data_IF_644253143194
#
_entry.id   IF_644253143194
#
_cell.length_a   1.000
_cell.length_b   1.000
_cell.length_c   1.000
_cell.angle_alpha   90.00
_cell.angle_beta   90.00
_cell.angle_gamma   90.00
#
_symmetry.space_group_name_H-M   'P 1'
#
loop_
_entity.id
_entity.type
_entity.pdbx_description
1 polymer ?
#
# COMPACT_ATOMS: atom_id res chain seq x y z
N UNK A 1 -20.16 62.87 59.86
CA UNK A 1 -19.57 62.61 59.43
C UNK A 1 -19.61 61.19 58.40
N UNK A 2 -19.83 61.20 56.87
CA UNK A 2 -19.79 59.84 56.89
C UNK A 2 -18.29 59.72 55.55
N UNK A 3 -17.57 58.22 55.83
CA UNK A 3 -16.55 58.01 54.99
C UNK A 3 -17.10 57.68 53.90
N UNK A 4 -16.42 57.80 52.97
CA UNK A 4 -16.94 57.25 51.88
C UNK A 4 -15.32 56.45 51.48
N UNK A 5 -15.28 55.46 51.22
CA UNK A 5 -14.85 54.24 50.99
C UNK A 5 -14.29 54.17 49.44
N UNK A 6 -13.75 54.77 48.65
CA UNK A 6 -13.62 54.20 46.85
C UNK A 6 -12.66 53.30 47.07
N UNK A 7 -13.49 52.04 46.28
CA UNK A 7 -12.85 50.73 46.16
C UNK A 7 -12.20 51.01 44.46
N UNK A 8 -11.10 50.94 44.14
CA UNK A 8 -10.24 51.43 42.76
C UNK A 8 -9.87 49.82 42.79
N UNK A 9 -11.29 49.10 41.93
CA UNK A 9 -10.95 47.55 40.44
C UNK A 9 -10.14 48.19 40.36
N UNK A 10 -8.84 47.23 40.44
CA UNK A 10 -7.67 47.20 39.43
C UNK A 10 -8.36 45.97 38.25
N UNK A 11 -8.83 46.81 36.88
CA UNK A 11 -8.91 44.99 35.99
C UNK A 11 -7.33 45.13 35.57
N UNK A 12 -7.30 43.93 36.15
CA UNK A 12 -5.89 42.90 35.21
C UNK A 12 -7.08 42.75 33.61
N UNK A 13 -6.56 42.88 32.56
CA UNK A 13 -6.91 41.92 31.67
C UNK A 13 -5.69 41.61 31.36
N UNK A 14 -5.69 40.23 31.73
CA UNK A 14 -5.00 39.03 31.96
C UNK A 14 -5.60 38.70 30.19
N UNK A 15 -4.68 39.24 28.87
CA UNK A 15 -4.17 39.24 27.60
C UNK A 15 -3.53 37.34 27.60
N UNK A 16 -4.72 36.75 27.65
CA UNK A 16 -4.33 35.25 27.23
C UNK A 16 -3.67 34.98 25.90
N UNK A 17 -2.44 35.29 25.82
CA UNK A 17 -2.03 34.82 23.87
C UNK A 17 -2.56 33.29 23.70
N UNK A 18 -3.35 33.71 23.00
CA UNK A 18 -3.78 32.33 22.19
C UNK A 18 -2.64 32.04 21.21
N UNK A 19 -1.51 30.85 21.85
CA UNK A 19 -0.25 30.88 21.70
C UNK A 19 -0.82 29.74 20.23
N UNK A 20 -1.90 29.12 20.42
CA UNK A 20 -2.58 27.97 19.51
C UNK A 20 -2.69 27.97 18.44
N UNK A 21 -3.16 29.14 18.03
CA UNK A 21 -3.76 29.29 16.68
C UNK A 21 -2.41 29.59 15.22
N UNK A 22 -1.47 29.39 15.38
CA UNK A 22 -0.68 29.64 14.23
C UNK A 22 0.23 28.04 14.42
N UNK A 23 -0.21 27.13 14.90
CA UNK A 23 0.90 25.57 14.96
C UNK A 23 0.69 25.09 13.41
N UNK A 24 1.58 24.62 12.58
CA UNK A 24 1.62 24.33 11.37
C UNK A 24 1.24 22.83 11.83
N UNK A 25 0.26 22.09 10.12
CA UNK A 25 -0.58 21.59 10.36
C UNK A 25 -0.13 20.61 9.15
N UNK A 26 -0.54 19.36 8.58
CA UNK A 26 -0.31 18.62 7.58
C UNK A 26 1.21 18.00 7.45
N UNK A 27 1.69 17.77 8.25
CA UNK A 27 2.93 17.58 8.28
C UNK A 27 3.38 16.40 7.29
N UNK A 28 4.63 16.32 6.16
CA UNK A 28 4.55 15.41 5.40
C UNK A 28 6.18 15.13 5.21
N UNK A 29 6.89 13.64 5.27
CA UNK A 29 8.13 13.87 4.91
C UNK A 29 7.94 13.10 3.66
N UNK A 30 8.53 13.35 2.21
CA UNK A 30 8.72 12.66 1.08
C UNK A 30 7.49 12.77 0.54
N UNK A 31 6.44 13.82 0.97
CA UNK A 31 5.17 14.05 0.45
C UNK A 31 4.38 12.79 1.11
N UNK A 32 4.27 12.14 1.84
CA UNK A 32 3.94 11.09 2.87
C UNK A 32 3.84 11.26 4.03
N UNK A 33 1.99 11.24 4.60
CA UNK A 33 1.82 11.32 5.97
C UNK A 33 2.80 10.07 6.76
N UNK A 34 3.65 9.90 7.47
CA UNK A 34 4.06 9.15 8.44
C UNK A 34 5.06 7.65 7.63
N UNK A 35 5.50 8.14 6.43
CA UNK A 35 5.76 6.84 5.25
C UNK A 35 6.78 6.37 5.98
N UNK A 36 6.37 4.74 5.49
CA UNK A 36 7.54 4.05 5.94
C UNK A 36 8.71 3.25 4.82
N UNK A 37 9.77 3.37 5.31
CA UNK A 37 10.78 3.07 4.00
C UNK A 37 11.47 3.68 3.31
N UNK A 38 11.60 4.97 3.91
CA UNK A 38 12.36 6.40 2.46
C UNK A 38 13.74 5.71 2.21
N UNK A 39 14.12 5.21 1.32
CA UNK A 39 15.10 5.24 1.10
C UNK A 39 16.54 6.72 1.05
N UNK A 40 15.77 7.39 0.90
CA UNK A 40 16.69 9.02 0.79
C UNK A 40 17.17 9.22 1.90
N UNK A 41 18.90 9.31 1.75
CA UNK A 41 19.44 9.76 3.11
C UNK A 41 18.97 11.71 3.48
N UNK A 42 18.03 12.52 2.50
CA UNK A 42 17.72 13.70 2.49
C UNK A 42 16.65 13.73 2.50
N UNK A 43 15.90 13.15 3.56
CA UNK A 43 14.57 13.53 3.42
C UNK A 43 13.63 14.88 3.39
N UNK A 44 12.42 15.33 2.69
CA UNK A 44 12.14 16.55 2.39
C UNK A 44 11.04 16.32 3.76
N UNK A 45 10.94 17.60 4.52
CA UNK A 45 9.77 17.82 5.35
C UNK A 45 9.07 18.84 4.61
N UNK A 46 7.93 18.91 5.01
CA UNK A 46 6.93 19.94 4.44
C UNK A 46 5.54 19.83 5.09
N UNK A 47 4.79 20.98 5.55
CA UNK A 47 4.09 21.05 6.09
C UNK A 47 2.86 22.28 5.48
N UNK A 48 2.21 22.98 5.92
CA UNK A 48 0.87 24.19 6.13
C UNK A 48 0.84 24.72 7.25
N UNK A 49 0.60 26.28 6.86
CA UNK A 49 -0.38 27.47 8.12
C UNK A 49 -1.57 27.11 7.91
N UNK A 50 -2.07 26.33 9.20
CA UNK A 50 -3.52 26.50 9.73
C UNK A 50 -4.37 27.33 8.78
N UNK A 51 -5.11 26.71 8.16
CA UNK A 51 -6.57 27.43 7.09
C UNK A 51 -7.36 28.99 8.14
N UNK A 52 -7.61 29.19 9.38
CA UNK A 52 -8.13 29.58 10.08
C UNK A 52 -7.34 30.70 10.99
N UNK A 53 -6.31 30.80 10.43
CA UNK A 53 -5.04 31.38 11.67
C UNK A 53 -4.95 32.90 10.58
N UNK A 54 -4.61 33.79 11.32
CA UNK A 54 -4.29 35.36 11.07
C UNK A 54 -2.68 35.33 10.48
N UNK A 55 -2.41 34.30 10.26
CA UNK A 55 -0.85 34.30 9.53
C UNK A 55 -1.10 33.95 7.52
N UNK A 56 -0.83 34.74 6.63
CA UNK A 56 -0.49 35.16 5.92
C UNK A 56 0.53 34.17 5.41
N UNK A 57 1.88 34.47 5.95
CA UNK A 57 3.17 33.93 5.46
C UNK A 57 4.02 33.25 6.81
N UNK A 58 4.96 32.37 6.37
CA UNK A 58 5.84 32.26 7.47
C UNK A 58 6.69 33.31 7.04
N UNK A 59 7.82 33.36 7.88
CA UNK A 59 8.93 34.20 7.66
C UNK A 59 9.75 33.42 8.30
N UNK A 60 10.11 32.35 9.07
CA UNK A 60 11.33 31.69 9.92
C UNK A 60 10.94 30.47 9.98
N UNK A 61 11.02 29.38 10.24
CA UNK A 61 10.46 27.93 10.82
C UNK A 61 12.11 27.31 11.32
N UNK A 62 11.70 26.33 12.17
CA UNK A 62 12.53 25.64 12.71
C UNK A 62 11.91 23.89 13.03
N UNK A 63 12.80 23.16 12.34
CA UNK A 63 12.53 21.92 12.41
C UNK A 63 13.91 21.32 13.48
N UNK A 64 13.01 20.39 14.40
CA UNK A 64 13.51 19.24 14.86
C UNK A 64 13.17 17.38 14.40
N UNK A 65 14.63 17.40 14.95
CA UNK A 65 14.51 15.13 14.56
C UNK A 65 14.94 14.18 15.76
N UNK A 66 14.78 13.45 16.01
CA UNK A 66 14.83 12.92 16.91
C UNK A 66 14.54 11.16 16.42
N UNK A 67 14.88 10.19 17.53
CA UNK A 67 14.83 9.08 17.34
C UNK A 67 14.10 8.43 18.03
N UNK A 68 13.25 9.38 19.58
CA UNK A 68 12.28 9.56 20.39
C UNK A 68 11.74 10.65 20.81
N UNK A 69 10.28 10.18 20.67
CA UNK A 69 9.90 11.49 20.89
C UNK A 69 9.58 12.08 21.72
N UNK A 70 10.83 11.57 23.22
CA UNK A 70 10.63 12.58 24.40
C UNK A 70 12.04 12.99 24.24
N UNK A 71 12.71 12.77 23.23
CA UNK A 71 14.22 13.71 22.63
C UNK A 71 13.61 15.09 22.21
N UNK A 72 12.25 14.99 21.57
CA UNK A 72 11.87 16.23 20.37
C UNK A 72 11.11 16.83 21.99
N UNK A 73 10.61 16.52 22.89
CA UNK A 73 9.55 17.21 24.10
C UNK A 73 10.82 17.39 24.96
N UNK A 74 12.11 17.52 25.52
CA UNK A 74 12.99 17.79 26.16
C UNK A 74 14.04 18.69 25.49
N UNK A 75 14.13 18.59 24.51
CA UNK A 75 15.20 19.24 23.10
C UNK A 75 16.62 18.88 23.73
N UNK A 76 16.71 17.61 23.44
CA UNK A 76 17.89 16.76 23.81
C UNK A 76 18.21 15.73 23.32
N UNK A 77 19.16 15.74 22.34
CA UNK A 77 20.11 14.24 21.74
C UNK A 77 19.02 14.33 20.17
N UNK A 78 19.06 15.73 19.79
CA UNK A 78 18.35 15.43 18.56
C UNK A 78 19.36 14.78 17.48
N UNK A 79 18.60 13.90 16.61
CA UNK A 79 19.07 13.64 15.44
C UNK A 79 19.50 15.00 14.30
N UNK A 80 18.41 15.89 14.09
CA UNK A 80 18.71 17.40 13.55
C UNK A 80 17.71 18.08 14.18
N UNK A 81 18.88 19.37 14.32
CA UNK A 81 17.77 20.96 14.58
C UNK A 81 18.27 21.62 13.14
N UNK A 82 17.36 22.15 12.57
CA UNK A 82 17.80 23.26 11.29
C UNK A 82 18.21 24.44 12.31
N UNK A 83 17.99 25.01 13.36
CA UNK A 83 18.30 26.48 13.89
C UNK A 83 17.02 27.22 13.39
N UNK A 84 16.79 28.26 13.60
CA UNK A 84 16.01 29.67 12.92
C UNK A 84 16.40 29.98 11.82
N UNK A 85 15.74 29.35 10.69
CA UNK A 85 16.05 29.56 8.98
C UNK A 85 14.91 30.72 8.71
N UNK A 86 15.95 31.68 7.80
CA UNK A 86 15.15 32.76 7.33
C UNK A 86 14.40 32.20 5.96
N UNK A 87 13.17 31.60 5.85
CA UNK A 87 12.38 31.17 4.77
C UNK A 87 10.90 31.55 4.96
N UNK A 88 10.19 31.76 3.38
CA UNK A 88 8.64 32.14 3.06
C UNK A 88 8.40 30.04 2.96
N UNK A 89 9.10 29.33 2.51
CA UNK A 89 8.62 28.11 1.79
C UNK A 89 8.64 27.23 2.71
N UNK A 90 7.33 26.68 2.86
CA UNK A 90 6.60 25.52 4.09
C UNK A 90 7.28 24.16 3.81
N UNK A 91 8.51 24.33 3.62
CA UNK A 91 9.40 23.28 3.11
C UNK A 91 10.90 23.38 3.51
N UNK A 92 11.33 21.83 4.11
CA UNK A 92 13.02 21.91 4.17
C UNK A 92 13.39 20.37 3.71
N UNK A 93 14.74 20.24 3.36
CA UNK A 93 15.18 19.05 3.24
C UNK A 93 16.33 18.79 4.54
N UNK A 94 16.28 17.91 4.74
CA UNK A 94 17.53 17.46 6.02
C UNK A 94 18.78 17.28 5.63
N UNK A 95 19.13 18.17 6.54
CA UNK A 95 20.85 18.17 6.99
C UNK A 95 21.22 17.95 7.88
N UNK A 96 21.29 17.08 8.53
CA UNK A 96 21.93 16.29 9.76
C UNK A 96 22.72 15.04 9.70
N UNK A 97 22.59 14.64 10.60
CA UNK A 97 23.66 13.63 10.62
C UNK A 97 22.86 12.48 9.92
N UNK A 98 23.69 11.10 9.44
CA UNK A 98 23.20 10.20 8.46
C UNK A 98 22.35 8.81 9.73
N UNK A 99 20.89 9.11 8.52
CA UNK A 99 20.24 8.25 9.24
C UNK A 99 20.47 6.71 9.12
N UNK A 100 20.09 5.76 10.39
CA UNK A 100 20.29 4.83 10.66
C UNK A 100 19.10 4.07 9.44
N UNK A 101 19.56 3.17 9.17
CA UNK A 101 18.55 2.03 7.81
C UNK A 101 17.53 1.25 9.14
N UNK A 102 16.30 1.09 8.80
CA UNK A 102 15.23 0.12 9.33
C UNK A 102 15.49 1.53 10.48
N UNK A 103 15.18 2.75 10.75
CA UNK A 103 14.69 3.16 12.05
C UNK A 103 13.88 4.30 12.17
N UNK A 104 12.84 4.33 12.85
CA UNK A 104 11.96 5.21 13.26
C UNK A 104 12.31 6.57 13.93
N UNK A 105 11.75 7.61 12.99
CA UNK A 105 11.84 8.88 13.36
C UNK A 105 10.71 9.73 13.48
N UNK A 106 10.87 10.85 14.24
CA UNK A 106 10.46 11.61 14.48
C UNK A 106 10.70 13.55 14.63
N UNK A 107 9.84 14.07 13.89
CA UNK A 107 9.91 15.40 13.91
C UNK A 107 8.73 16.32 14.14
N UNK A 108 9.15 17.82 14.59
CA UNK A 108 7.93 18.96 14.66
C UNK A 108 8.66 19.86 14.02
N UNK A 109 7.69 20.74 13.78
CA UNK A 109 8.19 21.93 13.21
C UNK A 109 7.25 23.24 13.75
N UNK A 110 8.51 24.40 14.01
CA UNK A 110 7.76 25.59 14.71
C UNK A 110 7.47 26.93 13.62
N UNK A 111 7.26 27.88 13.23
CA UNK A 111 7.40 28.75 12.49
C UNK A 111 7.22 30.53 13.26
N UNK A 112 7.92 31.45 12.70
CA UNK A 112 7.35 32.66 12.86
C UNK A 112 6.61 33.19 11.77
N UNK A 113 5.62 33.98 11.90
CA UNK A 113 4.63 34.38 11.13
C UNK A 113 5.31 36.10 10.81
N UNK A 114 4.28 37.08 10.02
CA UNK A 114 4.78 38.05 9.19
C UNK A 114 4.51 38.87 10.29
N UNK A 115 3.97 38.88 11.10
CA UNK A 115 3.82 39.83 12.30
C UNK A 115 5.58 39.35 13.47
N UNK A 116 6.32 38.05 13.15
CA UNK A 116 7.17 37.99 14.07
C UNK A 116 7.07 37.70 15.17
N UNK A 117 5.73 36.88 15.18
CA UNK A 117 5.27 35.89 16.29
C UNK A 117 5.52 34.61 16.12
N UNK A 118 6.20 34.01 17.30
CA UNK A 118 6.12 32.37 17.19
C UNK A 118 5.35 31.84 17.50
N UNK A 119 5.11 30.79 16.73
CA UNK A 119 4.43 29.72 17.00
C UNK A 119 4.58 28.52 17.88
N UNK A 120 3.58 27.63 18.78
CA UNK A 120 4.30 26.52 19.34
C UNK A 120 4.75 25.59 18.00
N UNK A 121 5.37 24.59 18.82
CA UNK A 121 5.84 23.16 17.72
C UNK A 121 4.57 22.36 17.14
N UNK A 122 4.68 21.97 16.30
CA UNK A 122 3.48 21.21 15.68
C UNK A 122 3.44 19.59 16.54
N UNK A 123 1.88 19.26 16.39
CA UNK A 123 2.46 17.97 16.90
C UNK A 123 3.37 16.96 16.08
N UNK A 124 3.92 15.63 16.65
CA UNK A 124 5.18 15.07 16.26
C UNK A 124 4.45 14.40 14.52
N UNK A 125 5.17 14.70 13.66
CA UNK A 125 5.20 13.30 12.27
C UNK A 125 6.15 12.14 12.43
N UNK A 126 6.36 11.24 11.92
CA UNK A 126 7.13 10.16 12.14
C UNK A 126 7.52 9.70 10.18
N UNK A 127 8.86 9.44 10.25
CA UNK A 127 8.96 8.51 9.28
C UNK A 127 9.98 7.34 9.23
N UNK A 128 9.99 6.51 8.96
CA UNK A 128 11.40 5.32 8.92
C UNK A 128 11.50 5.01 7.37
N UNK A 129 13.31 4.82 7.69
CA UNK A 129 14.57 4.84 7.15
C UNK A 129 13.70 3.40 6.24
N UNK A 130 13.92 3.30 4.90
CA UNK A 130 14.46 2.08 4.27
C UNK A 130 15.39 0.82 5.20
N UNK A 131 15.37 -0.46 3.95
CA UNK A 131 16.62 -0.97 4.31
C UNK A 131 18.10 -0.45 4.36
N UNK A 132 18.03 0.50 3.17
CA UNK A 132 19.41 0.80 2.92
C UNK A 132 20.60 -0.15 2.49
N UNK A 133 20.40 -1.36 3.46
CA UNK A 133 21.48 -2.11 3.48
C UNK A 133 21.10 -3.48 2.13
N UNK A 134 22.15 -4.30 1.88
CA UNK A 134 21.98 -5.17 0.69
C UNK A 134 20.74 -6.33 1.89
N UNK A 135 20.26 -6.83 1.08
CA UNK A 135 19.07 -7.79 1.70
C UNK A 135 19.59 -8.79 1.84
N UNK A 136 19.28 -9.34 3.10
CA UNK A 136 19.97 -10.69 3.25
C UNK A 136 19.41 -12.07 2.90
N UNK A 137 18.13 -11.74 2.06
CA UNK A 137 17.20 -12.59 1.82
C UNK A 137 17.50 -13.26 -0.26
N UNK A 138 16.74 -13.73 -0.50
CA UNK A 138 16.66 -14.51 -1.76
C UNK A 138 15.55 -14.20 -2.67
N UNK A 139 15.82 -13.97 -3.64
CA UNK A 139 14.18 -13.96 -4.52
C UNK A 139 14.17 -15.54 -4.81
N UNK A 140 12.63 -15.43 -4.51
CA UNK A 140 12.27 -16.83 -4.79
C UNK A 140 10.86 -16.89 -5.48
N UNK A 141 10.68 -18.22 -6.11
CA UNK A 141 9.42 -18.63 -6.78
C UNK A 141 8.92 -19.84 -6.63
N UNK A 142 7.74 -20.74 -7.82
CA UNK A 142 7.80 -21.77 -7.79
C UNK A 142 8.78 -22.67 -8.66
N UNK A 143 8.84 -23.59 -9.61
CA UNK A 143 9.43 -24.32 -10.26
C UNK A 143 8.54 -24.32 -11.62
N UNK A 144 7.57 -23.98 -11.65
CA UNK A 144 6.55 -23.94 -12.45
C UNK A 144 7.05 -22.97 -14.07
N UNK A 145 6.50 -23.87 -15.07
CA UNK A 145 6.69 -23.34 -16.55
C UNK A 145 6.28 -21.73 -16.58
N UNK A 146 6.95 -20.72 -17.39
CA UNK A 146 6.27 -19.16 -17.35
C UNK A 146 5.13 -19.45 -17.94
N UNK A 147 3.95 -20.05 -18.67
CA UNK A 147 2.76 -20.30 -19.08
C UNK A 147 1.94 -20.75 -18.36
N UNK A 148 2.32 -21.42 -17.14
CA UNK A 148 1.69 -21.93 -16.35
C UNK A 148 0.68 -20.52 -15.96
N UNK A 149 -0.67 -20.88 -15.90
CA UNK A 149 -1.67 -19.96 -15.53
C UNK A 149 -2.21 -19.30 -13.86
N UNK A 150 -1.87 -20.37 -13.12
CA UNK A 150 -2.53 -20.24 -11.76
C UNK A 150 -1.71 -19.94 -10.71
N UNK A 151 -1.88 -18.90 -10.35
CA UNK A 151 -1.09 -17.87 -9.21
C UNK A 151 -0.22 -19.07 -8.33
N UNK A 152 0.99 -18.34 -7.79
CA UNK A 152 1.55 -19.22 -7.05
C UNK A 152 1.21 -18.78 -5.53
N UNK A 153 1.24 -19.68 -4.55
CA UNK A 153 0.96 -19.49 -3.03
C UNK A 153 2.06 -19.79 -2.66
N UNK A 154 2.87 -18.89 -1.53
CA UNK A 154 3.85 -18.93 -0.53
C UNK A 154 3.25 -19.06 0.59
N UNK A 155 4.20 -19.70 1.73
CA UNK A 155 4.14 -20.05 2.79
C UNK A 155 5.47 -19.65 3.71
N UNK A 156 5.32 -19.14 5.01
CA UNK A 156 6.14 -19.72 5.66
C UNK A 156 6.06 -19.51 6.88
N UNK A 157 6.44 -20.40 7.93
CA UNK A 157 5.91 -20.80 9.50
C UNK A 157 7.13 -20.18 10.67
N UNK A 158 6.86 -19.10 11.59
CA UNK A 158 8.01 -19.27 12.12
C UNK A 158 7.44 -18.30 14.26
N UNK A 159 8.38 -18.81 15.03
CA UNK A 159 8.26 -18.60 16.15
C UNK A 159 8.81 -17.47 16.91
N UNK A 160 8.76 -16.82 17.58
CA UNK A 160 8.81 -15.37 18.19
C UNK A 160 9.25 -16.28 19.64
N UNK A 161 10.46 -15.76 20.05
CA UNK A 161 10.98 -16.03 21.25
C UNK A 161 10.78 -14.92 22.10
N UNK A 162 10.68 -13.80 21.91
CA UNK A 162 10.34 -12.77 23.06
C UNK A 162 9.04 -11.65 23.18
N UNK A 163 9.29 -10.70 23.72
CA UNK A 163 7.97 -9.50 23.72
C UNK A 163 8.72 -8.40 22.76
N UNK A 164 8.08 -8.76 21.16
CA UNK A 164 8.15 -7.77 20.26
C UNK A 164 8.12 -6.51 21.37
N UNK A 165 9.02 -5.30 20.14
CA UNK A 165 9.33 -4.10 20.61
C UNK A 165 8.94 -3.47 19.11
N UNK A 166 9.09 -4.08 18.12
CA UNK A 166 8.50 -3.68 16.73
C UNK A 166 8.91 -4.68 15.81
N UNK A 167 7.97 -4.86 14.44
CA UNK A 167 8.23 -5.70 13.29
C UNK A 167 8.33 -4.93 12.28
N UNK A 168 9.14 -5.09 11.29
CA UNK A 168 9.09 -4.50 10.02
C UNK A 168 9.02 -5.23 8.94
N UNK A 169 8.22 -5.38 8.14
CA UNK A 169 8.40 -6.07 6.51
C UNK A 169 8.72 -5.05 5.53
N UNK A 170 9.60 -5.62 4.61
CA UNK A 170 10.27 -5.56 3.42
C UNK A 170 10.04 -6.52 2.23
N UNK A 171 8.90 -6.06 1.43
CA UNK A 171 8.52 -7.17 0.03
C UNK A 171 8.99 -6.16 -1.21
N UNK A 172 9.83 -6.86 -1.88
CA UNK A 172 9.79 -6.43 -3.53
C UNK A 172 9.26 -7.92 -4.20
N UNK A 173 7.98 -7.56 -5.42
CA UNK A 173 7.44 -8.33 -6.43
C UNK A 173 7.86 -8.14 -7.78
N UNK A 174 8.66 -8.96 -8.03
CA UNK A 174 8.16 -8.91 -10.04
C UNK A 174 6.88 -9.71 -10.18
N UNK A 175 6.18 -8.88 -10.69
CA UNK A 175 4.60 -9.01 -10.23
C UNK A 175 3.78 -8.54 -9.46
N UNK A 176 2.73 -9.10 -9.01
CA UNK A 176 2.14 -8.19 -7.88
C UNK A 176 2.20 -9.24 -6.80
N UNK A 177 1.92 -8.95 -5.66
CA UNK A 177 1.67 -9.64 -4.06
C UNK A 177 0.54 -9.25 -3.64
N UNK A 178 0.06 -10.27 -2.97
CA UNK A 178 -1.00 -10.19 -1.87
C UNK A 178 -0.59 -10.57 -0.31
N UNK A 179 -0.13 -10.32 0.74
CA UNK A 179 0.49 -10.02 1.96
C UNK A 179 -0.58 -10.39 3.01
N UNK A 180 -0.26 -11.71 3.82
CA UNK A 180 -1.40 -12.02 4.98
C UNK A 180 -0.19 -12.51 6.34
N UNK A 181 -0.58 -12.28 7.48
CA UNK A 181 -0.17 -12.50 8.73
C UNK A 181 -1.13 -12.77 9.51
N UNK A 182 -0.90 -14.35 10.19
CA UNK A 182 -1.67 -15.09 10.77
C UNK A 182 -3.36 -14.74 10.07
N UNK A 183 -3.26 -14.94 8.84
CA UNK A 183 -5.01 -14.98 7.94
C UNK A 183 -4.75 -13.40 8.15
N UNK A 184 -4.55 -12.57 8.27
CA UNK A 184 -4.89 -11.03 8.31
C UNK A 184 -3.98 -10.46 7.03
N UNK A 185 -5.07 -9.58 5.97
CA UNK A 185 -4.38 -8.94 5.03
C UNK A 185 -3.15 -7.76 5.99
N UNK A 186 -1.59 -7.40 5.31
CA UNK A 186 -1.12 -6.71 5.74
C UNK A 186 -0.86 -5.71 5.07
N UNK A 187 -1.68 -4.26 5.14
CA UNK A 187 -2.04 -3.21 4.45
C UNK A 187 -3.32 -2.84 4.05
N UNK A 188 -3.43 -1.77 3.40
CA UNK A 188 -4.87 -1.37 2.69
C UNK A 188 -4.73 -1.50 1.42
N UNK A 189 -3.27 -1.51 0.72
CA UNK A 189 -2.71 -1.48 -0.89
C UNK A 189 -4.19 -2.42 -1.62
N UNK A 190 -3.84 -1.99 -3.06
CA UNK A 190 -4.42 -2.71 -3.83
C UNK A 190 -3.42 -2.80 -4.84
N UNK A 191 -3.34 -4.09 -5.55
CA UNK A 191 -2.37 -4.04 -6.66
C UNK A 191 -0.60 -3.53 -6.49
N UNK A 192 -0.37 -4.08 -5.43
CA UNK A 192 1.00 -4.14 -4.98
C UNK A 192 2.01 -4.57 -5.41
N UNK A 193 3.54 -4.12 -5.90
CA UNK A 193 4.04 -3.04 -5.67
C UNK A 193 3.68 -2.26 -7.43
N UNK A 194 3.31 -0.69 -7.26
CA UNK A 194 3.25 -0.30 -8.82
C UNK A 194 4.38 -0.67 -9.98
N UNK A 195 3.48 -0.63 -10.65
CA UNK A 195 4.42 -1.30 -11.73
C UNK A 195 5.77 -0.35 -12.09
N UNK A 196 6.90 -0.87 -12.67
CA UNK A 196 7.90 -0.56 -13.12
C UNK A 196 8.47 -1.21 -14.53
N UNK A 197 9.37 -0.76 -15.51
CA UNK A 197 10.39 -1.91 -16.30
C UNK A 197 10.83 -2.45 -14.91
N UNK A 198 10.83 -3.64 -15.21
CA UNK A 198 11.65 -4.91 -13.80
C UNK A 198 12.81 -4.99 -14.24
N UNK A 199 13.56 -5.13 -15.99
CA UNK A 199 14.74 -4.93 -16.10
C UNK A 199 15.85 -3.39 -15.82
N UNK A 200 15.29 -2.66 -14.94
CA UNK A 200 16.06 -0.99 -14.60
C UNK A 200 15.61 -1.20 -13.07
N UNK A 201 14.14 -1.13 -12.03
CA UNK A 201 13.85 -1.00 -11.17
C UNK A 201 12.97 -1.86 -10.83
N UNK A 202 12.71 -2.17 -9.61
CA UNK A 202 11.57 -2.72 -8.98
C UNK A 202 11.33 -2.23 -7.49
N UNK A 203 10.36 -2.22 -7.54
CA UNK A 203 9.81 -1.30 -6.06
C UNK A 203 9.55 -2.29 -5.06
N UNK A 204 10.47 -1.95 -3.54
CA UNK A 204 9.55 -2.50 -2.34
C UNK A 204 8.61 -1.88 -1.52
N UNK A 205 7.46 -2.52 -1.00
CA UNK A 205 7.00 -2.06 0.10
C UNK A 205 7.28 -2.18 1.50
N UNK A 206 7.02 -1.41 2.49
CA UNK A 206 7.21 -1.35 3.56
C UNK A 206 6.17 -1.33 4.30
N UNK A 207 5.83 -2.45 5.62
CA UNK A 207 4.80 -3.01 6.53
C UNK A 207 5.06 -2.70 7.87
N UNK A 208 4.56 -1.63 8.80
CA UNK A 208 4.63 -1.97 10.27
C UNK A 208 3.75 -3.24 10.58
N UNK A 209 4.32 -4.36 11.15
CA UNK A 209 3.22 -5.64 11.43
C UNK A 209 3.55 -5.95 13.04
N UNK A 210 3.90 -5.36 13.75
CA UNK A 210 4.46 -5.18 15.33
C UNK A 210 2.98 -6.03 15.93
N UNK A 211 2.04 -5.22 15.56
CA UNK A 211 0.46 -5.31 15.95
C UNK A 211 -0.17 -7.01 15.49
N UNK A 212 0.47 -7.40 14.83
CA UNK A 212 -0.15 -8.72 13.62
C UNK A 212 0.49 -10.00 14.12
N UNK A 213 2.16 -9.86 14.98
CA UNK A 213 3.25 -10.78 15.62
C UNK A 213 2.30 -11.49 16.47
N UNK A 214 2.84 -12.86 16.56
CA UNK A 214 1.94 -13.99 17.45
C UNK A 214 3.17 -14.56 18.09
N UNK A 215 3.33 -15.81 18.87
CA UNK A 215 4.17 -16.51 19.48
C UNK A 215 4.33 -17.43 18.24
N UNK A 216 3.51 -18.26 17.43
CA UNK A 216 3.59 -18.70 16.14
C UNK A 216 2.63 -18.24 15.04
N UNK A 217 3.66 -17.98 14.23
CA UNK A 217 3.25 -16.82 12.92
C UNK A 217 3.24 -17.79 11.67
N UNK A 218 2.39 -17.32 11.04
CA UNK A 218 2.05 -18.07 9.35
C UNK A 218 1.98 -16.88 8.51
N UNK A 219 3.10 -16.97 7.64
CA UNK A 219 3.02 -15.51 6.30
C UNK A 219 2.43 -16.42 5.42
N UNK A 220 1.86 -15.85 4.54
CA UNK A 220 0.79 -16.47 3.42
C UNK A 220 1.16 -15.28 2.27
N UNK A 221 1.37 -15.24 1.44
CA UNK A 221 1.96 -14.84 0.16
C UNK A 221 1.34 -15.33 -0.91
N UNK A 222 0.70 -14.65 -2.23
CA UNK A 222 0.06 -15.18 -3.24
C UNK A 222 0.29 -14.15 -4.33
N UNK A 223 0.90 -14.49 -5.48
CA UNK A 223 1.73 -13.81 -6.47
C UNK A 223 0.59 -13.45 -7.47
N UNK A 224 0.14 -12.43 -8.16
CA UNK A 224 0.18 -12.30 -9.72
C UNK A 224 0.64 -11.89 -10.47
N UNK A 225 0.12 -12.54 -11.45
CA UNK A 225 1.53 -11.93 -12.91
C UNK A 225 1.41 -10.36 -12.97
N UNK A 226 0.48 -9.81 -12.60
CA UNK A 226 0.85 -8.35 -13.34
C UNK A 226 2.03 -8.18 -14.60
N UNK A 227 2.28 -7.42 -14.36
CA UNK A 227 3.12 -6.98 -15.76
C UNK A 227 4.52 -7.58 -16.15
N UNK A 228 4.44 -8.35 -14.94
CA UNK A 228 5.66 -9.21 -15.39
C UNK A 228 5.55 -10.62 -16.13
N UNK A 229 4.41 -11.24 -16.04
CA UNK A 229 4.24 -12.26 -17.10
C UNK A 229 2.77 -12.06 -17.60
N UNK A 230 2.67 -11.01 -18.37
CA UNK A 230 1.81 -11.04 -19.10
C UNK A 230 1.60 -12.13 -20.25
N UNK A 231 -0.04 -12.86 -20.14
CA UNK A 231 -0.67 -14.21 -20.52
C UNK A 231 -1.28 -13.98 -21.51
N UNK A 232 -1.37 -12.39 -22.33
CA UNK A 232 -2.41 -12.63 -23.19
C UNK A 232 -1.77 -11.51 -24.45
N UNK A 233 -1.90 -11.15 -25.66
CA UNK A 233 -1.30 -10.74 -26.37
C UNK A 233 -2.10 -8.82 -26.42
N UNK A 234 -0.98 -8.19 -26.08
CA UNK A 234 -1.66 -6.61 -25.62
C UNK A 234 -0.86 -6.14 -26.94
N UNK A 235 -1.20 -4.76 -27.06
CA UNK A 235 -0.95 -3.57 -28.56
C UNK A 235 0.57 -3.78 -28.32
N UNK A 236 1.17 -3.36 -26.58
CA UNK A 236 2.61 -3.30 -26.47
C UNK A 236 3.70 -4.09 -26.47
N UNK A 237 3.43 -5.31 -26.85
CA UNK A 237 4.05 -6.42 -26.84
C UNK A 237 4.29 -7.11 -25.25
N UNK A 238 3.33 -6.73 -24.74
CA UNK A 238 4.54 -7.46 -23.13
C UNK A 238 4.53 -8.64 -23.21
N UNK A 239 3.69 -9.53 -24.00
CA UNK A 239 3.90 -11.02 -24.11
C UNK A 239 5.44 -11.54 -24.48
N UNK A 240 6.32 -10.48 -24.69
CA UNK A 240 7.76 -10.39 -25.75
C UNK A 240 8.69 -10.01 -24.98
N UNK A 241 7.83 -9.28 -24.12
CA UNK A 241 8.82 -8.68 -23.02
C UNK A 241 10.22 -9.67 -22.53
N UNK A 242 11.43 -8.91 -22.85
CA UNK A 242 12.89 -9.80 -22.63
C UNK A 242 12.51 -9.95 -21.44
N UNK A 243 12.05 -9.57 -20.23
CA UNK A 243 12.30 -9.51 -18.61
C UNK A 243 11.02 -10.61 -18.14
N UNK A 244 10.24 -10.85 -19.03
CA UNK A 244 9.09 -11.71 -19.14
C UNK A 244 9.48 -13.22 -18.27
N UNK A 245 8.82 -13.30 -17.25
CA UNK A 245 9.20 -14.37 -16.36
C UNK A 245 8.10 -15.23 -15.73
N UNK A 246 8.39 -16.04 -14.56
CA UNK A 246 7.16 -16.82 -13.71
C UNK A 246 7.44 -15.76 -12.41
N UNK A 247 6.18 -15.29 -11.77
CA UNK A 247 6.30 -13.75 -10.39
C UNK A 247 7.12 -14.58 -9.55
N UNK A 248 7.77 -13.85 -8.97
CA UNK A 248 8.63 -14.13 -7.59
C UNK A 248 9.33 -12.83 -6.93
N UNK A 249 9.37 -12.82 -5.48
CA UNK A 249 9.34 -12.29 -4.67
C UNK A 249 10.57 -12.41 -3.88
N UNK A 250 11.32 -11.41 -2.95
CA UNK A 250 12.23 -11.02 -1.80
C UNK A 250 11.22 -10.55 -0.51
N UNK A 251 12.06 -10.96 0.22
CA UNK A 251 10.92 -10.83 1.59
C UNK A 251 12.03 -10.60 2.96
N UNK A 252 12.07 -9.50 3.67
CA UNK A 252 12.47 -9.55 4.73
C UNK A 252 11.97 -8.85 6.33
N UNK A 253 11.97 -9.42 7.26
CA UNK A 253 11.20 -8.93 8.04
C UNK A 253 11.75 -8.99 9.30
N UNK A 254 11.87 -7.82 9.51
CA UNK A 254 13.23 -7.16 10.88
C UNK A 254 12.21 -6.97 12.57
N UNK A 255 12.71 -8.12 13.01
CA UNK A 255 11.89 -8.12 14.82
C UNK A 255 13.09 -7.43 15.16
N UNK A 256 12.48 -6.24 15.89
CA UNK A 256 13.32 -5.70 17.07
C UNK A 256 12.22 -6.31 18.50
N UNK A 257 13.17 -7.67 19.58
CA UNK A 257 12.41 -6.97 20.96
C UNK A 257 12.52 -6.57 21.65
N UNK A 258 12.29 -6.58 22.69
CA UNK A 258 11.83 -5.68 24.28
C UNK A 258 13.34 -5.54 24.68
N UNK A 259 13.87 -6.82 24.74
CA UNK A 259 15.19 -7.19 25.59
C UNK A 259 16.63 -7.36 24.85
N UNK A 260 16.26 -6.18 23.57
CA UNK A 260 17.47 -5.47 22.73
C UNK A 260 17.65 -6.66 21.69
N UNK A 261 17.44 -7.50 21.91
CA UNK A 261 17.65 -8.93 20.24
C UNK A 261 17.29 -8.56 19.25
N UNK A 262 17.37 -8.36 17.92
CA UNK A 262 16.86 -8.82 16.74
C UNK A 262 16.78 -9.90 16.03
N UNK A 263 15.93 -10.45 14.99
CA UNK A 263 15.83 -10.97 14.38
C UNK A 263 14.98 -10.80 13.30
N UNK A 264 15.67 -11.69 11.83
CA UNK A 264 15.48 -11.21 10.45
C UNK A 264 14.64 -13.08 10.11
N UNK A 265 13.28 -12.87 9.69
CA UNK A 265 12.83 -13.73 8.94
C UNK A 265 13.11 -13.86 6.97
N UNK A 266 13.71 -14.62 6.82
CA UNK A 266 14.15 -13.58 5.42
C UNK A 266 13.32 -14.97 3.70
N UNK A 267 13.30 -14.74 2.92
CA UNK A 267 12.48 -15.62 1.81
C UNK A 267 14.13 -16.33 1.91
N UNK A 268 13.57 -17.59 1.41
CA UNK A 268 15.25 -18.74 0.85
C UNK A 268 14.12 -20.11 1.00
N UNK A 269 15.36 -20.84 0.98
CA UNK A 269 14.76 -22.52 0.56
C UNK A 269 13.79 -23.57 1.52
N UNK A 270 13.37 -22.32 2.79
CA UNK A 270 12.60 -22.76 3.71
C UNK A 270 11.10 -22.73 3.85
N UNK A 271 11.13 -21.64 2.59
CA UNK A 271 9.53 -21.46 2.22
C UNK A 271 9.22 -22.61 1.11
N UNK A 272 7.74 -22.88 1.56
CA UNK A 272 7.18 -23.78 0.74
C UNK A 272 6.10 -22.67 -0.10
N UNK A 273 5.71 -23.51 -1.48
CA UNK A 273 4.42 -22.94 -2.22
C UNK A 273 3.82 -24.01 -2.91
N UNK A 274 2.46 -23.86 -3.39
CA UNK A 274 1.30 -24.34 -3.97
C UNK A 274 0.51 -23.29 -4.75
N UNK A 275 -0.63 -24.49 -5.27
CA UNK A 275 -1.70 -23.79 -5.87
C UNK A 275 -2.87 -23.92 -5.38
N UNK A 276 -3.68 -22.72 -5.24
CA UNK A 276 -4.29 -22.31 -4.79
C UNK A 276 -5.84 -22.04 -5.60
N UNK A 277 -6.85 -21.20 -4.99
CA UNK A 277 -8.07 -20.88 -5.70
C UNK A 277 -7.95 -20.12 -6.98
N UNK A 278 -6.85 -19.28 -7.07
CA UNK A 278 -6.93 -18.50 -7.73
C UNK A 278 -6.20 -19.10 -9.30
N UNK A 279 -7.17 -19.51 -10.41
CA UNK A 279 -6.68 -20.05 -11.72
C UNK A 279 -6.01 -19.48 -12.32
N UNK A 280 -6.55 -18.10 -12.95
CA UNK A 280 -5.76 -17.70 -13.94
C UNK A 280 -5.75 -16.25 -13.00
N UNK A 281 -4.99 -14.72 -13.47
CA UNK A 281 -4.90 -13.97 -13.21
C UNK A 281 -4.07 -13.05 -14.52
N UNK A 282 -4.56 -11.66 -14.93
CA UNK A 282 -4.06 -11.07 -15.73
C UNK A 282 -4.80 -9.98 -15.21
N UNK A 283 -3.87 -8.53 -15.85
CA UNK A 283 -3.97 -7.00 -15.43
C UNK A 283 -5.04 -6.61 -16.78
N UNK A 284 -5.18 -7.59 -17.77
CA UNK A 284 -6.00 -6.45 -18.61
C UNK A 284 -7.37 -7.88 -18.63
N UNK A 285 -7.33 -8.78 -18.33
CA UNK A 285 -8.09 -10.26 -19.08
C UNK A 285 -9.40 -10.40 -18.17
N UNK A 286 -8.97 -10.53 -17.00
CA UNK A 286 -9.67 -11.52 -15.84
C UNK A 286 -8.65 -12.07 -14.66
N UNK A 287 -9.68 -12.29 -13.86
CA UNK A 287 -8.69 -13.09 -11.92
C UNK A 287 -10.50 -14.28 -12.41
N UNK A 288 -9.56 -15.29 -12.74
CA UNK A 288 -10.29 -16.99 -12.22
C UNK A 288 -10.42 -17.90 -11.05
N UNK A 289 -10.88 -17.71 -10.00
CA UNK A 289 -11.30 -18.19 -9.09
C UNK A 289 -12.18 -19.44 -8.52
N UNK A 290 -11.21 -20.42 -8.61
CA UNK A 290 -11.94 -21.68 -7.70
C UNK A 290 -12.16 -22.19 -6.60
N UNK A 291 -13.53 -21.42 -5.97
CA UNK A 291 -12.56 -21.90 -3.84
C UNK A 291 -13.23 -23.22 -4.00
N UNK A 292 -13.65 -23.96 -4.82
CA UNK A 292 -12.79 -25.57 -4.39
C UNK A 292 -11.65 -25.97 -4.43
N UNK A 293 -10.40 -25.26 -4.82
CA UNK A 293 -9.53 -25.11 -4.83
C UNK A 293 -8.63 -24.90 -3.91
N UNK A 294 -8.13 -25.97 -2.98
CA UNK A 294 -7.32 -25.63 -1.73
C UNK A 294 -5.85 -25.56 -1.86
N UNK A 295 -5.14 -25.10 -0.91
CA UNK A 295 -3.25 -25.01 -0.98
C UNK A 295 -3.56 -26.37 -0.63
N UNK A 296 -3.36 -27.23 -0.88
CA UNK A 296 -3.18 -28.99 -0.47
C UNK A 296 -1.78 -29.82 -0.62
N UNK A 297 -0.99 -29.07 -1.30
CA UNK A 297 0.08 -29.97 -2.61
C UNK A 297 1.58 -29.00 -1.85
N UNK A 298 2.05 -28.49 -0.58
CA UNK A 298 3.28 -27.60 -0.57
C UNK A 298 4.60 -28.31 -0.91
N UNK A 299 4.62 -27.42 -1.75
CA UNK A 299 6.28 -28.02 -2.31
C UNK A 299 7.34 -26.89 -2.13
N UNK A 300 9.04 -27.41 -1.83
CA UNK A 300 9.87 -26.61 -2.00
C UNK A 300 9.88 -25.49 -3.36
N UNK A 301 10.23 -24.59 -2.55
CA UNK A 301 10.47 -23.14 -3.25
C UNK A 301 11.88 -23.47 -4.28
N UNK A 302 12.09 -22.28 -5.72
CA UNK A 302 13.33 -22.53 -6.16
C UNK A 302 13.81 -20.93 -5.74
N UNK A 303 15.10 -21.25 -5.53
CA UNK A 303 16.11 -19.34 -5.56
C UNK A 303 16.22 -19.51 -7.16
N UNK A 304 16.50 -17.63 -7.51
CA UNK A 304 16.30 -17.66 -8.67
C UNK A 304 16.55 -16.01 -8.83
N UNK A 305 17.62 -16.24 -9.91
CA UNK A 305 18.68 -14.59 -10.09
C UNK A 305 17.21 -13.17 -9.62
N UNK A 306 18.07 -12.54 -9.26
CA UNK A 306 17.89 -11.01 -9.39
C UNK A 306 17.34 -10.58 -10.54
N UNK A 307 16.21 -10.28 -10.84
CA UNK A 307 15.64 -9.25 -11.75
C UNK A 307 16.26 -7.69 -11.75
N UNK A 308 16.23 -7.44 -11.52
CA UNK A 308 17.59 -5.97 -11.43
C UNK A 308 18.45 -5.74 -10.13
N UNK A 309 19.41 -5.38 -10.14
CA UNK A 309 20.05 -4.69 -9.42
C UNK A 309 19.83 -3.18 -8.51
N UNK A 310 18.34 -2.64 -9.03
CA UNK A 310 18.05 -1.70 -8.35
C UNK A 310 16.25 -1.81 -7.77
N UNK A 311 16.59 -1.83 -6.74
CA UNK A 311 15.55 -2.31 -5.73
C UNK A 311 15.19 -0.93 -5.12
N UNK A 312 14.39 -0.28 -5.22
CA UNK A 312 13.94 1.00 -3.84
C UNK A 312 12.58 0.80 -3.55
N UNK A 313 12.56 1.93 -2.76
CA UNK A 313 11.13 1.81 -2.03
C UNK A 313 10.62 2.24 -2.83
N UNK A 314 9.09 1.80 -2.50
CA UNK A 314 7.77 2.49 -3.57
C UNK A 314 7.53 4.22 -2.46
N UNK A 315 7.92 4.99 -3.35
CA UNK A 315 7.26 6.64 -2.33
C UNK A 315 6.84 6.97 -3.01
N UNK A 316 5.73 6.29 -4.24
CA UNK A 316 4.51 6.82 -4.97
C UNK A 316 3.25 5.80 -4.40
N UNK A 317 2.53 7.67 -3.71
CA UNK A 317 0.97 6.83 -3.05
C UNK A 317 0.79 5.40 -3.89
N UNK A 318 0.33 4.48 -2.88
CA UNK A 318 -0.19 3.10 -3.64
C UNK A 318 -1.88 3.52 -4.20
N UNK A 319 -1.87 2.64 -4.72
CA UNK A 319 -3.37 2.47 -5.20
C UNK A 319 -4.46 1.72 -4.40
N UNK A 320 -5.73 2.38 -4.25
CA UNK A 320 -6.15 1.73 -2.47
C UNK A 320 -7.85 2.17 -3.55
N UNK A 321 -8.90 1.05 -3.16
CA UNK A 321 -10.08 1.27 -2.87
C UNK A 321 -10.77 2.47 -2.20
N UNK A 322 -10.83 3.32 -3.26
CA UNK A 322 -10.87 4.43 -2.51
C UNK A 322 -12.73 5.10 -2.24
N UNK A 323 -13.84 3.97 -2.61
CA UNK A 323 -15.19 4.23 -2.77
C UNK A 323 -15.73 2.68 -3.39
N UNK A 324 -16.95 2.72 -2.46
CA UNK A 324 -17.33 1.95 -3.26
C UNK A 324 -19.23 2.46 -3.75
N UNK A 325 -19.65 2.08 -4.98
CA UNK A 325 -20.59 2.42 -5.57
C UNK A 325 -21.46 1.52 -5.68
N UNK A 326 -22.90 0.96 -5.07
CA UNK A 326 -23.95 0.30 -5.71
C UNK A 326 -23.86 0.21 -7.18
N UNK A 327 -24.75 -0.70 -7.55
CA UNK A 327 -25.43 -0.63 -8.96
C UNK A 327 -27.01 0.27 -8.67
N UNK A 328 -27.03 1.02 -9.99
CA UNK A 328 -27.87 1.72 -9.79
C UNK A 328 -29.40 1.32 -10.00
N UNK A 329 -28.97 0.52 -10.64
CA UNK A 329 -30.04 -0.25 -11.35
C UNK A 329 -29.64 -1.81 -12.53
N UNK A 330 -30.61 -2.37 -12.26
CA UNK A 330 -30.42 -3.91 -13.43
C UNK A 330 -31.16 -4.56 -13.89
N UNK A 331 -31.34 -4.99 -15.08
CA UNK A 331 -32.14 -5.68 -16.32
C UNK A 331 -31.90 -7.12 -16.14
N UNK A 332 -32.69 -7.89 -16.38
CA UNK A 332 -32.86 -9.60 -16.20
C UNK A 332 -32.62 -9.70 -18.21
N UNK A 333 -31.89 -9.86 -18.72
CA UNK A 333 -31.62 -10.57 -19.99
C UNK A 333 -31.65 -11.23 -20.37
N UNK A 334 -31.96 -12.51 -19.41
CA UNK A 334 -32.46 -14.33 -19.79
C UNK A 334 -32.50 -14.56 -18.14
N UNK A 335 -32.77 -16.07 -18.31
CA UNK A 335 -33.09 -16.40 -16.91
C UNK A 335 -31.98 -16.52 -16.17
N UNK A 336 -30.52 -16.65 -16.71
CA UNK A 336 -29.24 -16.59 -16.14
C UNK A 336 -27.86 -15.44 -16.51
N UNK A 337 -28.99 -14.51 -16.92
CA UNK A 337 -28.30 -13.47 -17.42
C UNK A 337 -28.50 -11.97 -16.63
N UNK A 338 -27.99 -10.67 -15.92
CA UNK A 338 -28.48 -9.99 -15.40
C UNK A 338 -27.46 -8.89 -15.64
N UNK A 339 -27.84 -7.38 -16.04
CA UNK A 339 -27.21 -6.81 -16.85
C UNK A 339 -26.83 -5.35 -15.63
N UNK A 340 -26.47 -4.76 -14.81
CA UNK A 340 -25.99 -4.12 -13.85
C UNK A 340 -25.64 -2.50 -14.35
N UNK A 341 -26.30 -1.82 -14.43
CA UNK A 341 -25.30 0.15 -14.46
C UNK A 341 -24.95 0.77 -12.82
N UNK A 342 -24.20 1.28 -13.04
CA UNK A 342 -23.23 1.61 -11.78
C UNK A 342 -23.48 3.08 -12.15
N UNK A 343 -24.12 3.82 -13.10
CA UNK A 343 -24.76 5.15 -13.48
C UNK A 343 -23.61 5.70 -13.85
N UNK A 344 -22.22 6.03 -13.67
CA UNK A 344 -21.08 6.54 -13.92
C UNK A 344 -20.14 5.31 -14.37
N UNK A 345 -19.27 5.60 -15.72
CA UNK A 345 -18.04 5.08 -16.22
C UNK A 345 -16.61 4.90 -14.92
N UNK A 346 -16.52 3.95 -14.36
CA UNK A 346 -15.12 4.12 -13.27
C UNK A 346 -13.95 3.20 -13.69
N UNK A 347 -12.86 3.12 -13.01
CA UNK A 347 -11.96 2.69 -12.87
C UNK A 347 -11.57 1.71 -11.27
N UNK A 348 -12.00 0.10 -11.58
CA UNK A 348 -11.98 -0.37 -10.41
C UNK A 348 -12.09 -1.69 -10.31
N UNK A 349 -12.82 -2.60 -9.35
CA UNK A 349 -13.69 -3.90 -9.48
C UNK A 349 -14.55 -4.10 -8.58
N UNK A 350 -15.54 -4.86 -9.39
CA UNK A 350 -16.59 -5.50 -9.06
C UNK A 350 -16.25 -6.06 -7.51
N UNK A 351 -17.67 -6.25 -6.62
CA UNK A 351 -17.61 -6.91 -5.55
C UNK A 351 -19.08 -7.65 -5.88
N UNK A 352 -18.98 -9.23 -6.22
CA UNK A 352 -20.16 -9.67 -6.26
C UNK A 352 -20.55 -10.97 -4.62
N UNK A 353 -22.08 -10.41 -4.33
CA UNK A 353 -22.23 -11.41 -3.03
C UNK A 353 -23.10 -12.21 -3.70
N UNK A 354 -23.31 -13.90 -3.85
CA UNK A 354 -23.89 -14.82 -4.43
C UNK A 354 -23.83 -15.84 -3.19
N UNK A 355 -25.31 -17.09 -4.10
CA UNK A 355 -25.44 -18.14 -2.84
C UNK A 355 -25.39 -18.30 -4.47
N UNK A 356 -25.21 -19.95 -3.85
CA UNK A 356 -25.49 -20.87 -4.97
C UNK A 356 -24.78 -22.55 -4.83
N UNK A 357 -25.34 -23.54 -5.43
CA UNK A 357 -25.10 -24.98 -5.56
C UNK A 357 -23.25 -24.78 -5.57
N UNK A 358 -22.30 -25.95 -5.30
CA UNK A 358 -21.74 -25.91 -5.01
C UNK A 358 -21.36 -26.11 -7.12
N UNK A 359 -20.02 -25.67 -7.71
CA UNK A 359 -19.46 -25.68 -8.67
C UNK A 359 -20.45 -24.99 -9.50
N UNK A 360 -21.48 -24.34 -9.40
CA UNK A 360 -21.78 -23.27 -10.33
C UNK A 360 -20.99 -22.37 -10.64
N UNK A 361 -20.61 -21.97 -12.09
CA UNK A 361 -19.68 -21.13 -12.99
C UNK A 361 -20.39 -19.37 -12.72
N UNK A 362 -19.98 -18.56 -12.23
CA UNK A 362 -20.24 -17.27 -12.43
C UNK A 362 -19.20 -16.30 -13.03
N UNK A 363 -19.62 -15.89 -14.82
CA UNK A 363 -19.14 -15.00 -15.24
C UNK A 363 -19.32 -13.58 -14.88
N UNK A 364 -18.75 -12.55 -14.52
CA UNK A 364 -18.53 -11.03 -14.14
C UNK A 364 -18.46 -10.58 -15.75
N UNK A 365 -19.28 -10.48 -16.71
CA UNK A 365 -18.24 -9.43 -17.72
C UNK A 365 -18.58 -7.88 -17.66
N UNK A 366 -17.23 -7.03 -17.85
CA UNK A 366 -17.43 -5.50 -17.89
C UNK A 366 -17.35 -4.64 -18.87
N UNK A 367 -17.89 -3.76 -19.43
CA UNK A 367 -17.56 -2.66 -19.86
C UNK A 367 -18.45 -1.28 -20.38
N UNK A 368 -18.29 -1.04 -20.92
CA UNK A 368 -18.42 0.69 -20.51
C UNK A 368 -19.48 1.12 -21.49
N UNK A 369 -20.00 0.63 -22.89
CA UNK A 369 -21.02 1.18 -23.54
C UNK A 369 -21.83 -0.43 -23.64
N UNK A 370 -22.78 0.10 -24.33
CA UNK A 370 -24.60 -0.60 -24.45
C UNK A 370 -24.14 -1.13 -26.04
N UNK A 371 -24.33 -2.12 -26.76
CA UNK A 371 -25.42 -2.23 -28.04
C UNK A 371 -26.19 -2.95 -28.18
N UNK A 372 -27.74 -2.70 -28.47
CA UNK A 372 -29.10 -3.76 -28.44
C UNK A 372 -29.58 -3.71 -26.92
N UNK A 373 -29.07 -3.07 -25.61
CA UNK A 373 -28.85 -3.42 -24.77
C UNK A 373 -27.95 -4.63 -24.16
N UNK A 374 -27.12 -4.91 -24.82
CA UNK A 374 -26.09 -5.98 -24.30
C UNK A 374 -24.34 -4.99 -24.33
N UNK A 375 -23.64 -5.44 -23.13
CA UNK A 375 -22.38 -5.22 -22.92
C UNK A 375 -21.53 -5.21 -24.57
N UNK A 376 -20.96 -3.77 -25.33
CA UNK A 376 -20.24 -4.03 -26.41
C UNK A 376 -18.95 -3.57 -25.68
N UNK A 377 -17.98 -4.46 -26.13
CA UNK A 377 -16.54 -4.43 -26.01
C UNK A 377 -15.60 -4.02 -27.39
N UNK A 378 -16.54 -4.11 -28.08
CA UNK A 378 -15.54 -4.28 -29.90
C UNK A 378 -14.44 -3.29 -30.64
N UNK A 379 -14.79 -1.81 -29.77
CA UNK A 379 -14.36 -0.53 -30.07
C UNK A 379 -12.82 -1.08 -28.46
N UNK A 380 -12.50 -1.65 -27.77
CA UNK A 380 -11.15 -1.93 -26.89
C UNK A 380 -10.95 -3.32 -26.92
N UNK A 381 -11.69 -4.43 -27.30
CA UNK A 381 -11.20 -5.26 -27.83
C UNK A 381 -10.22 -5.75 -28.80
N UNK A 382 -9.77 -4.95 -29.70
CA UNK A 382 -9.36 -5.06 -30.85
C UNK A 382 -7.34 -4.33 -30.17
N UNK A 383 -7.30 -3.77 -29.00
CA UNK A 383 -6.37 -3.53 -28.49
C UNK A 383 -5.78 -4.92 -27.56
N UNK A 384 -6.22 -5.76 -27.27
CA UNK A 384 -6.04 -6.73 -26.59
C UNK A 384 -6.69 -7.91 -26.88
N UNK A 385 -5.86 -9.26 -27.19
CA UNK A 385 -6.57 -10.39 -27.59
C UNK A 385 -6.08 -11.36 -26.62
N UNK A 386 -7.14 -12.04 -25.73
CA UNK A 386 -6.82 -13.07 -25.09
C UNK A 386 -6.22 -14.51 -26.48
N UNK A 387 -5.45 -15.13 -25.51
CA UNK A 387 -4.72 -16.01 -26.11
C UNK A 387 -5.77 -17.39 -26.50
N UNK A 388 -6.76 -17.28 -25.85
CA UNK A 388 -7.72 -18.55 -26.67
C UNK A 388 -8.71 -18.24 -25.88
N UNK A 389 -10.21 -18.68 -25.87
CA UNK A 389 -11.32 -18.62 -25.48
C UNK A 389 -11.84 -19.32 -24.15
N UNK A 390 -11.08 -19.42 -23.55
CA UNK A 390 -11.01 -19.92 -21.74
C UNK A 390 -10.69 -18.43 -21.01
N UNK A 391 -10.38 -17.79 -21.57
CA UNK A 391 -9.83 -16.19 -20.78
C UNK A 391 -10.36 -14.78 -21.24
N UNK A 392 -11.19 -14.56 -21.65
CA UNK A 392 -12.27 -14.03 -22.51
C UNK A 392 -12.24 -12.49 -21.51
N UNK A 393 -12.02 -11.65 -22.31
CA UNK A 393 -11.60 -10.01 -22.24
C UNK A 393 -12.65 -9.72 -21.17
N UNK A 394 -12.09 -8.54 -20.50
CA UNK A 394 -12.23 -8.45 -19.09
C UNK A 394 -13.86 -8.99 -18.43
N UNK A 395 -13.34 -10.19 -18.06
CA UNK A 395 -14.65 -11.70 -17.67
C UNK A 395 -13.60 -12.10 -16.40
N UNK A 396 -14.39 -11.44 -15.00
CA UNK A 396 -13.63 -12.46 -13.93
C UNK A 396 -14.93 -13.73 -14.31
N UNK A 397 -14.16 -15.21 -13.82
CA UNK A 397 -14.93 -15.97 -13.42
C UNK A 397 -14.88 -16.39 -12.07
N UNK A 398 -15.57 -17.19 -11.59
CA UNK A 398 -16.08 -17.22 -10.18
C UNK A 398 -16.84 -18.60 -10.13
N UNK A 399 -15.71 -19.72 -9.48
CA UNK A 399 -17.16 -21.23 -8.91
C UNK A 399 -17.05 -21.05 -7.31
N UNK A 400 -18.60 -21.01 -6.82
CA UNK A 400 -18.63 -21.19 -6.23
C UNK A 400 -18.33 -22.38 -5.29
N UNK A 401 -18.11 -22.45 -3.97
CA UNK A 401 -17.95 -23.82 -3.26
C UNK A 401 -19.71 -24.45 -2.26
N UNK A 402 -20.52 -23.67 -2.53
CA UNK A 402 -22.06 -24.22 -2.48
C UNK A 402 -22.08 -23.91 -0.60
N UNK A 403 -20.78 -23.13 0.15
CA UNK A 403 -21.10 -23.00 1.87
C UNK A 403 -22.04 -21.67 2.05
N UNK A 404 -23.09 -21.62 1.52
CA UNK A 404 -23.70 -20.25 1.81
C UNK A 404 -23.37 -18.95 0.86
N UNK A 405 -23.41 -17.91 1.63
CA UNK A 405 -22.79 -16.76 0.41
C UNK A 405 -21.83 -16.51 0.53
N UNK A 406 -20.76 -16.39 -1.02
CA UNK A 406 -20.04 -16.14 -0.80
C UNK A 406 -19.27 -14.49 -1.68
N UNK A 407 -18.73 -13.86 -1.22
CA UNK A 407 -18.32 -12.69 -1.83
C UNK A 407 -16.44 -13.17 -3.03
N UNK A 408 -16.99 -12.42 -3.97
CA UNK A 408 -15.74 -12.45 -5.03
C UNK A 408 -15.64 -11.06 -5.19
N UNK A 409 -14.49 -10.41 -5.31
CA UNK A 409 -13.72 -9.48 -5.46
C UNK A 409 -12.49 -9.54 -6.13
N UNK A 410 -11.69 -9.38 -7.48
CA UNK A 410 -10.37 -9.97 -7.81
C UNK A 410 -9.36 -8.69 -6.72
N UNK A 411 -8.25 -9.66 -7.07
CA UNK A 411 -6.99 -8.78 -6.25
C UNK A 411 -6.07 -8.25 -7.12
N UNK A 412 -5.78 -8.99 -8.45
CA UNK A 412 -4.66 -9.04 -9.01
C UNK A 412 -5.25 -8.20 -10.81
N UNK A 413 -6.43 -7.76 -10.90
CA UNK A 413 -6.75 -6.78 -11.58
C UNK A 413 -7.44 -5.46 -11.67
N UNK A 414 -8.24 -4.96 -12.30
CA UNK A 414 -9.11 -3.63 -12.60
C UNK A 414 -9.25 -3.40 -13.84
N UNK A 415 -10.53 -2.90 -14.01
CA UNK A 415 -11.24 -2.40 -15.71
C UNK A 415 -11.49 -1.27 -15.48
N UNK A 416 -11.95 -0.37 -16.37
CA UNK A 416 -12.83 0.75 -16.92
C UNK A 416 -14.36 0.46 -17.07
N UNK A 417 -15.23 0.37 -16.49
CA UNK A 417 -16.34 0.24 -16.75
C UNK A 417 -17.41 1.01 -16.06
N UNK A 418 -18.53 0.65 -16.58
CA UNK A 418 -20.00 1.61 -15.73
C UNK A 418 -20.76 0.27 -15.74
N UNK A 419 -20.45 -0.37 -17.29
CA UNK A 419 -21.48 -1.90 -16.76
C UNK A 419 -21.08 -3.15 -16.43
N UNK A 420 -21.84 -4.22 -15.76
CA UNK A 420 -21.61 -5.47 -15.26
C UNK A 420 -22.42 -6.14 -16.13
N UNK A 421 -22.23 -7.29 -16.62
CA UNK A 421 -22.87 -8.68 -17.04
C UNK A 421 -23.09 -9.49 -16.47
N UNK A 422 -23.44 -9.97 -15.63
CA UNK A 422 -23.70 -11.35 -14.68
C UNK A 422 -24.34 -12.47 -15.22
#
# INVERSE_FOLDING_TARGET
MKNRIVLFLILLLIFSCDSNKNIPVDLKTEYSINPLGIDTDLPRFSWKLPQNSNVKRQLFYQVLVADKIINLKENKSLVWDSGKIKSDKNFTVFDGNELLPNTRYFWIVKIWDNNGNESSYSIHSSFQTGIKETWSAKWITDKEDINEKRAPYFKKEFKTHSTIKEATVYIASAGLHNFKLNGNNVGDEFMNPIYTRFDKRILYNTYDVTELIKKNNIIDIVLGNGWINHQSIAVWDFHKAHWRSRPRFIFEMVINYKDGRQEKIISDKSWKTSFGRIQFNSIYTAEHVDNNKENKSWKQVIEVPIPTDKISSQQLPPVRKVKAYPAVSFVKLSDNTYLYDFGQNMSGVTELKIDGPKGTIVRVKHGEQLKDGRLDNSGIEVHYRPKDDKDPFQTDIYTLNGNGQEIFSPIFNYKGFRYAEV
#
